data_IF_112376188412
#
_entry.id   IF_112376188412
#
_cell.length_a   1.000
_cell.length_b   1.000
_cell.length_c   1.000
_cell.angle_alpha   90.00
_cell.angle_beta   90.00
_cell.angle_gamma   90.00
#
_symmetry.space_group_name_H-M   'P 1'
#
loop_
_entity.id
_entity.type
_entity.pdbx_description
1 polymer ?
#
# COMPACT_ATOMS: atom_id res chain seq x y z
N UNK A 1 15.21 56.85 -32.65
CA UNK A 1 14.29 56.14 -31.68
C UNK A 1 14.72 54.97 -32.04
N UNK A 2 15.17 54.60 -30.81
CA UNK A 2 15.08 52.32 -30.38
C UNK A 2 14.30 52.41 -29.10
N UNK A 3 13.33 51.62 -29.58
CA UNK A 3 12.39 51.14 -28.45
C UNK A 3 13.12 50.16 -27.88
N UNK A 4 13.39 49.95 -26.72
CA UNK A 4 14.06 48.62 -25.92
C UNK A 4 12.50 48.26 -25.80
N UNK A 5 12.48 47.38 -25.99
CA UNK A 5 11.07 46.13 -25.18
C UNK A 5 11.80 45.61 -23.94
N UNK A 6 11.54 45.98 -22.77
CA UNK A 6 11.75 45.00 -21.32
C UNK A 6 10.81 43.89 -21.16
N UNK A 7 11.23 42.45 -21.54
CA UNK A 7 10.41 41.72 -21.25
C UNK A 7 10.52 41.50 -19.95
N UNK A 8 9.60 41.57 -19.02
CA UNK A 8 8.94 41.51 -17.27
C UNK A 8 8.99 39.60 -17.46
N UNK A 9 9.97 38.71 -17.27
CA UNK A 9 9.50 37.38 -17.49
C UNK A 9 9.07 37.21 -15.72
N UNK A 10 7.74 36.86 -15.83
CA UNK A 10 7.31 36.78 -14.45
C UNK A 10 7.52 34.90 -13.89
N UNK A 11 8.64 35.17 -13.04
CA UNK A 11 8.85 33.78 -12.66
C UNK A 11 7.48 33.35 -11.59
N UNK A 12 6.48 32.79 -11.76
CA UNK A 12 5.55 31.64 -11.24
C UNK A 12 6.44 30.76 -10.37
N UNK A 13 6.86 31.38 -9.10
CA UNK A 13 7.07 30.41 -7.44
C UNK A 13 5.74 29.73 -7.47
N UNK A 14 5.74 28.49 -8.04
CA UNK A 14 4.78 27.88 -7.15
C UNK A 14 4.84 27.14 -5.98
N UNK A 15 4.93 28.15 -4.42
CA UNK A 15 4.93 27.25 -3.88
C UNK A 15 3.89 26.11 -3.50
N UNK A 16 4.48 25.34 -3.44
CA UNK A 16 3.57 23.65 -2.90
C UNK A 16 3.32 24.15 -1.60
N UNK A 17 2.33 24.37 -0.98
CA UNK A 17 2.10 24.87 0.34
C UNK A 17 2.16 23.61 1.25
N UNK A 18 3.23 22.61 1.29
CA UNK A 18 3.01 21.68 2.15
C UNK A 18 1.87 22.44 3.63
N UNK A 19 0.92 21.32 3.39
CA UNK A 19 -0.15 21.14 4.51
C UNK A 19 0.39 21.04 5.90
N UNK A 20 1.31 21.55 6.99
CA UNK A 20 1.84 21.81 7.91
C UNK A 20 0.49 21.19 8.92
N UNK A 21 0.03 20.18 9.37
CA UNK A 21 -0.84 19.84 10.62
C UNK A 21 -0.65 21.13 11.68
N UNK A 22 0.47 21.14 12.70
CA UNK A 22 0.50 21.80 13.45
C UNK A 22 2.25 22.47 13.25
N UNK A 23 2.09 23.87 13.40
CA UNK A 23 3.42 24.29 13.43
C UNK A 23 3.99 24.13 14.67
N UNK A 24 4.66 23.16 15.37
CA UNK A 24 5.70 23.20 16.25
C UNK A 24 6.15 24.51 16.72
N UNK A 25 7.02 25.10 15.95
CA UNK A 25 7.38 26.62 16.67
C UNK A 25 6.52 27.30 16.86
N UNK A 26 5.34 27.16 17.26
CA UNK A 26 4.31 28.48 18.06
C UNK A 26 3.60 27.54 18.91
N UNK A 27 4.18 26.20 19.21
CA UNK A 27 3.09 25.18 20.43
C UNK A 27 3.35 25.95 21.64
N UNK A 28 2.12 26.43 22.83
CA UNK A 28 1.63 27.03 23.05
C UNK A 28 1.54 26.32 24.40
N UNK A 29 0.27 25.41 24.38
CA UNK A 29 -0.69 24.76 25.07
C UNK A 29 -0.03 23.66 25.35
N UNK A 30 -0.14 22.88 26.83
CA UNK A 30 0.17 21.32 26.73
C UNK A 30 0.17 20.32 25.70
N UNK A 31 -0.90 19.93 25.39
CA UNK A 31 -1.15 19.35 24.03
C UNK A 31 -0.65 19.46 22.96
N UNK A 32 -0.51 20.89 22.68
CA UNK A 32 0.59 21.17 21.46
C UNK A 32 1.76 20.36 21.59
N UNK A 33 1.87 20.95 22.81
CA UNK A 33 3.84 20.66 23.03
C UNK A 33 3.98 19.04 23.18
N UNK A 34 2.59 18.29 23.76
CA UNK A 34 2.78 16.66 23.55
C UNK A 34 2.76 16.38 22.12
N UNK A 35 1.66 17.05 21.03
CA UNK A 35 1.93 16.11 19.63
C UNK A 35 3.10 16.58 19.17
N UNK A 36 3.59 18.12 19.54
CA UNK A 36 5.01 17.93 18.61
C UNK A 36 6.52 16.98 19.72
N UNK A 37 6.15 16.82 20.28
CA UNK A 37 6.94 15.72 21.14
C UNK A 37 7.13 14.18 20.67
N UNK A 38 5.83 14.05 19.80
CA UNK A 38 5.69 12.41 19.58
C UNK A 38 5.50 12.57 17.77
N UNK A 39 5.91 12.21 16.89
CA UNK A 39 6.03 11.52 15.61
C UNK A 39 4.90 11.45 15.26
N UNK A 40 4.36 10.12 16.36
CA UNK A 40 2.89 9.22 16.29
C UNK A 40 1.90 10.31 16.06
N UNK A 41 2.16 11.15 17.08
CA UNK A 41 1.35 12.57 17.74
C UNK A 41 0.92 13.27 16.31
N UNK A 42 2.02 13.66 15.44
CA UNK A 42 2.24 14.49 14.45
C UNK A 42 1.90 14.31 13.32
N UNK A 43 1.71 12.92 13.40
CA UNK A 43 1.54 12.05 11.87
C UNK A 43 -0.15 12.05 11.93
N UNK A 44 -0.96 11.12 13.64
CA UNK A 44 -2.18 11.47 13.47
C UNK A 44 -2.96 13.02 12.91
N UNK A 45 -1.92 14.43 14.03
CA UNK A 45 -2.54 15.35 13.11
C UNK A 45 -2.71 15.75 11.99
N UNK A 46 -1.82 15.12 11.29
CA UNK A 46 -1.71 15.63 10.23
C UNK A 46 -2.80 15.02 9.59
N UNK A 47 -3.01 13.63 9.75
CA UNK A 47 -4.30 12.71 8.90
C UNK A 47 -5.35 13.55 9.55
N UNK A 48 -5.71 13.76 10.69
CA UNK A 48 -6.92 14.20 11.28
C UNK A 48 -7.29 16.18 10.26
N UNK A 49 -6.01 16.54 10.10
CA UNK A 49 -6.55 17.66 9.79
C UNK A 49 -7.15 17.54 8.01
N UNK A 50 -6.27 16.84 7.41
CA UNK A 50 -6.95 16.40 6.21
C UNK A 50 -8.24 15.77 6.30
N UNK A 51 -8.58 14.56 7.08
CA UNK A 51 -9.93 14.37 7.18
C UNK A 51 -11.19 15.58 7.51
N UNK A 52 -10.77 16.38 8.60
CA UNK A 52 -11.11 17.94 8.93
C UNK A 52 -11.89 18.60 7.69
N UNK A 53 -10.60 18.99 7.10
CA UNK A 53 -10.83 19.85 5.37
C UNK A 53 -11.50 18.66 4.65
N UNK A 54 -11.51 17.37 4.14
CA UNK A 54 -12.76 16.61 3.27
C UNK A 54 -14.14 16.60 4.44
N UNK A 55 -13.95 16.54 5.33
CA UNK A 55 -15.43 16.60 6.35
C UNK A 55 -16.12 17.97 5.98
N UNK A 56 -15.15 19.17 6.08
CA UNK A 56 -15.96 20.81 5.80
C UNK A 56 -16.34 20.77 4.49
N UNK A 57 -15.75 20.87 3.38
CA UNK A 57 -16.20 20.31 2.25
C UNK A 57 -17.49 19.79 1.75
N UNK A 58 -18.41 19.18 2.88
CA UNK A 58 -19.36 18.33 2.46
C UNK A 58 -20.45 18.25 3.23
N UNK A 59 -20.25 18.75 4.60
CA UNK A 59 -21.30 19.19 5.41
C UNK A 59 -21.35 21.08 5.88
N UNK A 60 -22.14 21.38 6.67
CA UNK A 60 -22.53 22.60 6.80
C UNK A 60 -21.41 23.27 7.54
N UNK A 61 -20.58 24.01 7.49
CA UNK A 61 -19.68 24.82 7.83
C UNK A 61 -19.65 25.15 9.12
N UNK A 62 -21.09 25.76 9.41
CA UNK A 62 -20.87 25.95 11.10
C UNK A 62 -20.82 25.15 12.09
N UNK A 63 -21.96 24.08 11.49
CA UNK A 63 -22.20 22.87 12.20
C UNK A 63 -20.62 22.06 12.61
N UNK A 64 -20.02 22.36 11.31
CA UNK A 64 -18.75 21.28 11.62
C UNK A 64 -17.45 21.93 12.07
N UNK A 65 -17.38 23.38 12.11
CA UNK A 65 -16.47 24.28 13.17
C UNK A 65 -17.05 24.31 14.59
N UNK A 66 -18.52 24.22 15.29
CA UNK A 66 -18.98 23.46 16.43
C UNK A 66 -18.35 22.97 17.29
N UNK A 67 -18.74 21.78 15.96
CA UNK A 67 -18.38 20.09 16.27
C UNK A 67 -16.72 19.58 16.40
N UNK A 68 -16.56 20.69 15.69
CA UNK A 68 -14.71 20.72 16.11
C UNK A 68 -14.62 21.14 17.19
N UNK A 69 -15.15 22.73 17.48
CA UNK A 69 -14.42 23.01 19.21
C UNK A 69 -14.58 22.32 20.19
N UNK A 70 -16.03 21.82 19.86
CA UNK A 70 -16.45 20.89 21.25
C UNK A 70 -15.53 19.29 21.22
N UNK A 71 -15.08 19.14 20.13
CA UNK A 71 -13.78 17.96 20.43
C UNK A 71 -12.69 18.52 20.46
N UNK A 72 -12.39 19.52 20.47
CA UNK A 72 -10.93 20.28 20.51
C UNK A 72 -10.81 20.33 22.61
N UNK A 73 -11.85 20.40 22.79
CA UNK A 73 -12.41 21.26 24.12
C UNK A 73 -11.73 20.11 24.90
N UNK A 74 -12.51 18.95 24.40
CA UNK A 74 -12.90 17.21 24.83
C UNK A 74 -11.23 16.68 24.98
N UNK A 75 -10.19 16.87 23.80
CA UNK A 75 -9.20 16.15 23.67
C UNK A 75 -7.99 17.10 24.29
N UNK A 76 -8.27 17.97 24.54
CA UNK A 76 -7.27 18.72 25.56
C UNK A 76 -7.38 18.65 27.38
N UNK A 77 -8.50 17.98 27.39
CA UNK A 77 -8.32 16.98 28.70
C UNK A 77 -7.25 16.02 28.66
N UNK A 78 -6.94 15.14 27.73
CA UNK A 78 -5.76 14.66 27.83
C UNK A 78 -4.79 14.63 28.82
N UNK A 79 -4.13 14.09 29.61
CA UNK A 79 -2.43 13.87 30.34
C UNK A 79 -1.62 13.38 29.47
N UNK A 80 -1.89 12.70 28.53
CA UNK A 80 -0.73 11.59 28.06
C UNK A 80 -0.75 11.45 26.91
N UNK A 81 0.18 10.90 25.99
CA UNK A 81 -0.03 10.53 24.31
C UNK A 81 -0.86 9.10 24.51
N UNK A 82 -0.67 8.69 25.13
CA UNK A 82 -2.14 7.58 24.85
C UNK A 82 -3.65 7.78 24.76
N UNK A 83 -3.46 8.50 26.01
CA UNK A 83 -5.66 9.40 25.38
C UNK A 83 -5.42 10.11 24.60
N UNK A 84 -4.42 10.86 23.51
CA UNK A 84 -4.31 12.00 23.24
C UNK A 84 -4.33 11.57 21.14
N UNK A 85 -3.43 10.08 21.62
CA UNK A 85 -4.08 9.39 20.17
C UNK A 85 -4.76 9.11 19.87
N UNK A 86 -6.22 8.32 21.38
CA UNK A 86 -6.99 7.21 20.85
C UNK A 86 -7.71 8.34 20.37
N UNK A 87 -8.07 9.66 21.42
CA UNK A 87 -8.90 10.48 20.92
C UNK A 87 -8.60 11.35 19.30
N UNK A 88 -7.47 11.29 18.78
CA UNK A 88 -7.40 11.22 17.29
C UNK A 88 -7.83 10.56 16.49
N UNK A 89 -7.53 9.27 16.99
CA UNK A 89 -8.27 8.48 16.06
C UNK A 89 -9.43 8.35 16.10
N UNK A 90 -10.09 7.95 17.21
CA UNK A 90 -11.68 8.39 16.71
C UNK A 90 -12.22 9.45 15.95
N UNK A 91 -11.58 10.74 16.32
CA UNK A 91 -12.22 11.75 15.56
C UNK A 91 -11.67 11.65 13.79
N UNK A 92 -10.53 10.93 13.75
CA UNK A 92 -10.24 10.26 12.52
C UNK A 92 -11.32 9.76 11.79
N UNK A 93 -12.00 8.90 12.49
CA UNK A 93 -13.13 7.71 12.26
C UNK A 93 -14.03 8.64 11.58
N UNK A 94 -14.73 9.57 12.31
CA UNK A 94 -16.05 9.99 12.49
C UNK A 94 -15.97 11.25 11.47
N UNK A 95 -14.59 11.65 11.14
CA UNK A 95 -14.58 12.91 9.74
C UNK A 95 -14.51 11.91 8.66
N UNK A 96 -13.76 10.89 8.91
CA UNK A 96 -13.78 10.14 7.49
C UNK A 96 -14.59 9.12 7.13
N UNK A 97 -15.42 8.57 8.19
CA UNK A 97 -15.96 6.95 7.79
C UNK A 97 -15.11 6.14 7.65
N UNK A 98 -14.08 5.77 8.47
CA UNK A 98 -13.59 5.15 8.13
C UNK A 98 -13.28 3.62 9.42
N UNK A 99 -13.95 2.72 9.48
CA UNK A 99 -13.72 1.94 10.72
C UNK A 99 -12.38 1.42 11.56
N UNK A 100 -11.47 1.80 10.66
CA UNK A 100 -10.10 1.35 10.63
C UNK A 100 -9.07 2.58 10.45
N UNK A 101 -8.19 3.04 11.54
CA UNK A 101 -7.13 3.44 11.45
C UNK A 101 -6.40 2.96 12.09
N UNK A 102 -4.83 2.65 11.30
CA UNK A 102 -3.87 1.65 11.77
C UNK A 102 -2.46 2.96 11.49
N UNK A 103 -1.69 3.27 12.63
CA UNK A 103 -0.43 3.61 12.67
C UNK A 103 0.48 2.80 12.68
N UNK A 104 1.12 2.95 11.25
CA UNK A 104 2.23 1.40 10.57
C UNK A 104 3.55 1.80 10.45
N UNK A 105 4.85 1.70 11.88
CA UNK A 105 5.84 2.14 11.98
C UNK A 105 6.95 1.03 11.83
N UNK A 106 6.76 -0.36 11.44
CA UNK A 106 7.71 -1.25 11.40
C UNK A 106 7.44 -1.91 10.07
N UNK A 107 6.88 -1.70 9.11
CA UNK A 107 6.46 -2.12 7.55
C UNK A 107 8.07 -1.44 7.24
N UNK A 108 8.62 -0.46 6.98
CA UNK A 108 9.98 0.35 6.42
C UNK A 108 10.46 1.02 7.21
N UNK A 109 11.93 0.94 7.05
CA UNK A 109 12.76 1.75 7.53
C UNK A 109 12.98 3.26 7.03
N UNK A 110 12.48 3.24 6.18
CA UNK A 110 12.17 4.62 5.08
C UNK A 110 10.97 5.47 5.53
N UNK A 111 10.04 4.70 6.30
CA UNK A 111 8.50 5.34 5.69
C UNK A 111 7.85 4.88 7.04
N UNK A 112 6.67 5.52 7.58
CA UNK A 112 6.06 5.26 8.51
C UNK A 112 4.71 5.27 7.80
N UNK A 113 3.71 4.87 8.29
CA UNK A 113 2.33 5.21 7.32
C UNK A 113 0.55 5.11 8.37
N UNK A 114 0.34 5.68 8.00
CA UNK A 114 -1.15 5.99 8.46
C UNK A 114 -2.26 5.34 7.73
N UNK A 115 -3.06 4.15 7.66
CA UNK A 115 -3.95 3.34 6.72
C UNK A 115 -5.03 3.63 7.66
N UNK A 116 -6.53 4.18 6.72
CA UNK A 116 -7.36 4.27 6.90
C UNK A 116 -8.51 3.16 5.99
N UNK A 117 -9.74 2.54 6.58
CA UNK A 117 -10.45 1.53 5.50
C UNK A 117 -12.04 1.62 6.18
N UNK A 118 -12.88 2.25 5.23
CA UNK A 118 -14.00 2.48 5.57
C UNK A 118 -14.81 1.16 6.55
N UNK A 119 -14.60 -0.28 6.63
CA UNK A 119 -15.84 -0.90 6.93
C UNK A 119 -14.98 -2.06 7.11
N UNK A 120 -15.03 -2.93 8.43
CA UNK A 120 -14.78 -3.45 8.74
C UNK A 120 -15.54 -4.77 9.65
N UNK A 121 -15.38 -6.25 9.20
CA UNK A 121 -15.93 -7.43 9.51
C UNK A 121 -15.18 -7.69 10.68
N UNK A 122 -15.60 -7.91 12.17
CA UNK A 122 -14.43 -8.51 12.52
C UNK A 122 -15.31 -9.34 13.38
N UNK A 123 -14.25 -10.61 12.82
CA UNK A 123 -14.82 -12.28 13.53
C UNK A 123 -13.65 -12.81 13.98
N UNK A 124 -13.55 -13.34 15.21
CA UNK A 124 -12.58 -13.76 16.11
C UNK A 124 -11.91 -14.75 15.41
N UNK A 125 -12.24 -15.68 14.23
CA UNK A 125 -11.57 -16.44 13.48
C UNK A 125 -10.43 -15.76 12.15
N UNK A 126 -11.53 -14.90 11.91
CA UNK A 126 -10.82 -14.23 10.28
C UNK A 126 -11.11 -12.53 10.41
N UNK A 127 -10.22 -11.46 10.96
CA UNK A 127 -10.78 -10.29 10.79
C UNK A 127 -10.00 -9.60 10.07
N UNK A 128 -11.18 -9.02 9.23
CA UNK A 128 -10.67 -7.91 7.86
C UNK A 128 -11.70 -6.44 7.91
N UNK A 129 -10.90 -5.91 7.25
CA UNK A 129 -11.74 -4.23 6.48
C UNK A 129 -11.37 -3.72 4.81
N UNK A 130 -12.36 -3.79 4.70
CA UNK A 130 -12.79 -3.63 2.71
C UNK A 130 -13.25 -2.25 2.81
N UNK A 131 -13.04 -1.82 1.61
CA UNK A 131 -13.97 -0.74 1.09
C UNK A 131 -12.79 0.40 0.55
N UNK A 132 -13.28 1.63 0.47
CA UNK A 132 -13.11 3.21 0.35
C UNK A 132 -11.74 3.13 1.41
N UNK A 133 -10.55 3.53 1.16
CA UNK A 133 -9.19 3.22 2.08
C UNK A 133 -8.25 4.75 1.29
N UNK A 134 -7.59 5.01 2.50
CA UNK A 134 -6.45 5.65 2.26
C UNK A 134 -5.36 4.94 3.08
N UNK A 135 -3.81 5.69 2.12
CA UNK A 135 -2.42 5.61 3.03
C UNK A 135 -1.98 6.93 3.09
N UNK A 136 -1.74 6.98 4.08
CA UNK A 136 -0.80 8.47 4.26
C UNK A 136 0.70 8.18 4.46
N UNK A 137 1.54 8.33 4.04
CA UNK A 137 3.03 8.10 3.68
C UNK A 137 3.82 9.05 4.59
N UNK A 138 4.68 9.17 5.32
CA UNK A 138 5.37 9.91 5.91
C UNK A 138 6.94 9.50 5.80
N UNK A 139 7.95 10.77 5.95
CA UNK A 139 9.28 10.13 6.02
C UNK A 139 9.21 9.58 7.63
N UNK A 140 10.07 8.37 7.95
CA UNK A 140 10.59 7.72 9.06
C UNK A 140 10.96 8.65 9.88
N UNK A 141 10.09 8.50 11.29
CA UNK A 141 10.30 9.28 12.60
C UNK A 141 9.27 10.94 12.52
N UNK A 142 8.96 11.16 11.35
CA UNK A 142 8.79 12.45 11.13
C UNK A 142 7.16 12.51 10.75
N UNK A 143 5.98 13.60 11.43
CA UNK A 143 4.97 14.42 11.09
C UNK A 143 4.56 14.81 9.96
N UNK A 144 5.53 14.84 8.82
CA UNK A 144 5.78 14.89 7.56
C UNK A 144 5.18 14.37 6.41
N UNK A 145 3.94 14.94 6.43
CA UNK A 145 3.10 13.88 5.15
C UNK A 145 3.51 14.19 4.13
N UNK A 146 4.34 12.91 3.44
CA UNK A 146 4.99 12.67 1.97
C UNK A 146 4.17 12.82 1.16
N UNK A 147 2.97 11.63 1.14
CA UNK A 147 2.14 11.48 0.14
C UNK A 147 0.81 11.04 0.93
N UNK A 148 -0.31 11.24 0.14
CA UNK A 148 -1.85 10.41 0.16
C UNK A 148 -2.11 9.71 -0.81
N UNK A 149 -2.03 8.09 -0.59
CA UNK A 149 -2.04 7.66 -1.69
C UNK A 149 -4.09 6.93 -1.33
N UNK A 150 -5.17 7.11 -2.32
CA UNK A 150 -6.52 7.05 -2.04
C UNK A 150 -7.13 5.61 -3.25
N UNK A 151 -7.33 5.21 -2.48
CA UNK A 151 -8.38 3.75 -3.24
C UNK A 151 -9.58 3.38 -2.98
N UNK A 152 -11.05 2.93 -4.05
CA UNK A 152 -12.19 3.05 -4.22
C UNK A 152 -11.97 1.47 -3.60
N UNK A 153 -11.29 0.66 -3.77
CA UNK A 153 -11.60 -0.57 -2.28
C UNK A 153 -9.69 -0.80 -2.52
N UNK A 154 -10.06 -0.97 -1.22
CA UNK A 154 -8.52 -1.43 -0.05
C UNK A 154 -8.88 -2.65 0.73
N UNK A 155 -8.19 -3.57 1.03
CA UNK A 155 -8.65 -4.75 1.76
C UNK A 155 -7.31 -5.03 2.80
N UNK A 156 -7.38 -5.18 3.55
CA UNK A 156 -6.48 -5.46 4.53
C UNK A 156 -7.03 -6.53 5.68
N UNK A 157 -6.24 -7.39 6.36
CA UNK A 157 -6.50 -8.64 7.55
C UNK A 157 -5.74 -8.03 8.81
N UNK A 158 -6.71 -8.01 9.63
CA UNK A 158 -6.10 -7.76 11.02
C UNK A 158 -5.79 -8.89 11.87
N UNK A 159 -4.85 -9.10 12.48
CA UNK A 159 -4.53 -10.14 13.35
C UNK A 159 -5.22 -10.33 14.83
N UNK A 160 -5.14 -11.18 15.57
CA UNK A 160 -6.00 -11.75 16.81
C UNK A 160 -6.14 -10.34 17.53
N UNK A 161 -5.10 -9.78 17.51
CA UNK A 161 -5.04 -7.97 18.25
C UNK A 161 -5.73 -6.69 18.10
N UNK A 162 -6.67 -7.38 16.78
CA UNK A 162 -7.07 -6.18 16.12
C UNK A 162 -5.90 -5.56 15.21
N UNK A 163 -4.74 -5.56 15.14
CA UNK A 163 -4.09 -4.60 14.19
C UNK A 163 -3.66 -5.52 13.11
N UNK A 164 -3.42 -4.37 12.27
CA UNK A 164 -3.50 -4.41 10.87
C UNK A 164 -1.96 -5.28 10.30
N UNK A 165 -1.56 -6.22 9.83
CA UNK A 165 -0.68 -7.37 9.22
C UNK A 165 -0.07 -6.31 8.27
N UNK A 166 1.40 -6.74 7.97
CA UNK A 166 2.39 -5.94 7.34
C UNK A 166 3.65 -6.86 6.52
N UNK A 167 3.08 -7.21 5.45
CA UNK A 167 4.42 -7.31 4.69
C UNK A 167 4.66 -9.35 4.22
N UNK A 168 3.43 -9.63 5.07
CA UNK A 168 2.84 -11.25 4.65
C UNK A 168 2.72 -11.45 3.57
N UNK A 169 3.00 -12.27 2.66
CA UNK A 169 2.71 -12.68 1.30
C UNK A 169 2.84 -14.59 1.63
N UNK A 170 1.45 -14.99 1.44
CA UNK A 170 1.51 -16.28 1.16
C UNK A 170 0.77 -17.14 -0.47
N UNK A 171 1.95 -17.30 -0.98
CA UNK A 171 0.98 -18.22 -2.57
C UNK A 171 0.58 -19.42 -1.66
N UNK A 172 -0.61 -19.55 -2.43
CA UNK A 172 -1.77 -20.52 -1.78
C UNK A 172 -2.10 -20.70 -0.31
N UNK A 173 -1.55 -19.57 0.56
CA UNK A 173 -1.69 -19.46 2.20
C UNK A 173 -2.83 -18.61 2.30
N UNK A 174 -3.07 -18.44 3.40
CA UNK A 174 -4.19 -17.70 3.72
C UNK A 174 -3.85 -16.58 4.74
N UNK A 175 -2.78 -16.08 4.97
CA UNK A 175 -2.04 -14.71 5.44
C UNK A 175 -1.25 -14.05 4.37
N UNK A 176 -2.53 -13.20 3.91
CA UNK A 176 -2.04 -11.94 3.10
C UNK A 176 -2.31 -10.74 3.09
N UNK A 177 -1.16 -9.88 3.63
CA UNK A 177 -1.31 -8.69 4.21
C UNK A 177 -1.84 -7.60 3.14
N UNK A 178 -2.44 -6.54 3.62
CA UNK A 178 -3.10 -5.77 2.44
C UNK A 178 -2.07 -4.28 2.52
N UNK A 179 -0.85 -4.54 3.19
CA UNK A 179 0.06 -3.82 2.95
C UNK A 179 1.35 -4.45 2.99
N UNK A 180 2.16 -4.44 1.83
CA UNK A 180 3.11 -5.02 1.55
C UNK A 180 4.45 -3.87 0.94
N UNK A 181 5.64 -4.07 1.67
CA UNK A 181 6.82 -2.84 1.11
C UNK A 181 8.16 -3.53 0.88
N UNK A 182 8.54 -3.72 -0.28
CA UNK A 182 9.57 -4.62 -0.96
C UNK A 182 9.77 -3.67 -2.15
N UNK A 183 11.15 -3.80 -2.67
CA UNK A 183 11.78 -3.55 -3.65
C UNK A 183 11.18 -4.46 -5.25
N UNK A 184 10.07 -3.92 -5.72
CA UNK A 184 9.09 -5.12 -6.81
C UNK A 184 10.03 -4.52 -8.51
N UNK A 185 10.47 -3.76 -8.19
CA UNK A 185 11.41 -3.21 -9.52
C UNK A 185 12.86 -3.32 -9.67
N UNK A 186 13.48 -3.80 -8.40
CA UNK A 186 15.09 -3.96 -8.00
C UNK A 186 16.21 -2.84 -8.28
N UNK A 187 14.85 -1.91 -7.98
CA UNK A 187 15.86 -0.11 -8.07
C UNK A 187 16.57 0.21 -6.97
N UNK A 188 16.33 -0.56 -5.60
CA UNK A 188 16.89 0.01 -3.88
C UNK A 188 16.50 0.94 -3.86
N UNK A 189 14.86 0.75 -3.98
CA UNK A 189 14.23 1.86 -3.41
C UNK A 189 12.80 0.87 -3.17
N UNK A 190 12.13 0.85 -1.96
CA UNK A 190 11.18 0.55 -1.68
C UNK A 190 9.89 1.00 -2.34
N UNK A 191 9.26 0.15 -3.07
CA UNK A 191 7.85 -0.03 -3.06
C UNK A 191 6.82 -0.23 -2.60
N UNK A 192 5.61 0.41 -2.70
CA UNK A 192 4.29 0.21 -2.24
C UNK A 192 3.14 -0.94 -3.04
N UNK A 193 3.01 -2.24 -1.89
CA UNK A 193 2.19 -2.52 -2.77
C UNK A 193 0.91 -2.83 -1.68
N UNK A 194 -0.59 -2.53 -2.22
CA UNK A 194 -1.52 -2.15 -1.47
C UNK A 194 -2.86 -2.95 -2.08
N UNK A 195 -3.28 -4.24 -1.30
CA UNK A 195 -4.76 -5.27 -1.69
C UNK A 195 -5.69 -4.10 -1.95
N UNK A 196 -6.22 -4.56 -3.43
CA UNK A 196 -7.16 -3.72 -3.55
C UNK A 196 -8.41 -4.88 -3.87
N UNK A 197 -7.87 -6.17 -3.19
CA UNK A 197 -9.24 -7.04 -2.84
C UNK A 197 -8.85 -8.19 -2.81
N UNK A 198 -9.98 -9.31 -3.61
CA UNK A 198 -9.81 -10.51 -4.23
C UNK A 198 -10.48 -10.88 -5.46
N UNK A 199 -9.84 -10.32 -6.30
CA UNK A 199 -10.46 -10.13 -8.05
C UNK A 199 -9.02 -10.93 -8.24
N UNK A 200 -8.04 -11.57 -7.67
CA UNK A 200 -6.75 -12.43 -8.11
C UNK A 200 -8.26 -13.92 -8.86
N UNK A 201 -7.15 -14.41 -9.85
CA UNK A 201 -7.53 -15.63 -10.30
C UNK A 201 -7.81 -16.63 -8.79
N UNK A 202 -9.13 -17.13 -9.00
CA UNK A 202 -9.79 -18.16 -7.93
C UNK A 202 -10.44 -17.05 -7.08
N UNK A 203 -10.42 -16.09 -7.21
CA UNK A 203 -11.11 -15.25 -6.02
C UNK A 203 -10.11 -14.94 -4.77
N UNK A 204 -8.48 -15.12 -5.37
CA UNK A 204 -7.19 -15.19 -4.58
C UNK A 204 -7.25 -13.02 -4.12
N UNK A 205 -6.12 -12.99 -3.55
CA UNK A 205 -6.00 -11.83 -3.18
C UNK A 205 -5.41 -11.02 -4.52
N UNK A 206 -5.60 -9.61 -4.98
CA UNK A 206 -5.35 -8.94 -5.47
C UNK A 206 -4.56 -7.71 -5.50
N UNK A 207 -3.55 -7.08 -6.08
CA UNK A 207 -2.96 -5.90 -5.34
C UNK A 207 -2.91 -4.70 -6.47
N UNK A 208 -2.53 -3.86 -5.80
CA UNK A 208 -2.18 -2.07 -7.00
C UNK A 208 -0.33 -2.39 -6.27
N UNK A 209 0.26 -2.08 -7.46
CA UNK A 209 2.14 -1.99 -7.38
C UNK A 209 1.95 -0.40 -7.55
N UNK A 210 2.56 0.37 -6.36
CA UNK A 210 2.88 1.81 -6.86
C UNK A 210 4.88 1.82 -6.69
N UNK A 211 5.38 2.09 -7.09
CA UNK A 211 6.79 2.04 -8.07
C UNK A 211 7.31 3.83 -7.08
N UNK A 212 8.45 3.65 -6.83
CA UNK A 212 8.93 4.95 -5.97
C UNK A 212 9.57 5.70 -7.33
N UNK A 213 9.17 6.84 -7.58
CA UNK A 213 9.93 7.68 -8.82
C UNK A 213 10.74 8.67 -8.24
N UNK A 214 12.24 7.87 -8.35
CA UNK A 214 13.08 8.96 -7.31
C UNK A 214 13.24 10.46 -8.22
N UNK A 215 13.12 10.37 -9.86
CA UNK A 215 13.07 11.79 -9.90
C UNK A 215 11.77 12.81 -9.73
N UNK A 216 10.75 12.09 -9.79
CA UNK A 216 9.26 12.76 -9.29
C UNK A 216 9.20 12.84 -7.64
N UNK A 217 10.03 12.30 -7.08
CA UNK A 217 9.92 11.98 -5.19
C UNK A 217 8.16 11.59 -5.18
N UNK A 218 7.88 10.54 -5.52
CA UNK A 218 6.93 9.85 -5.35
C UNK A 218 6.35 8.59 -5.67
N UNK A 219 5.28 7.67 -5.11
CA UNK A 219 5.35 6.50 -5.39
C UNK A 219 4.08 6.62 -6.36
N UNK A 220 4.08 5.83 -7.50
CA UNK A 220 3.52 5.95 -8.87
C UNK A 220 2.59 4.34 -9.09
N UNK A 221 1.79 4.58 -9.35
CA UNK A 221 1.25 3.42 -9.59
C UNK A 221 1.55 2.85 -11.19
N UNK A 222 2.21 1.56 -10.58
CA UNK A 222 2.16 0.82 -12.07
C UNK A 222 1.83 -0.24 -12.43
N UNK A 223 1.18 -0.26 -13.74
CA UNK A 223 0.06 -1.27 -14.17
C UNK A 223 0.52 -2.43 -14.60
N UNK A 224 1.81 -2.26 -15.45
CA UNK A 224 2.27 -3.86 -15.59
C UNK A 224 2.51 -4.74 -14.64
N UNK A 225 2.61 -4.46 -13.29
CA UNK A 225 3.27 -4.71 -12.57
C UNK A 225 1.66 -4.95 -11.15
N UNK A 226 0.70 -4.42 -11.90
CA UNK A 226 -0.53 -4.31 -11.04
C UNK A 226 -1.03 -5.54 -11.55
N UNK A 227 -1.39 -5.70 -13.02
CA UNK A 227 -2.00 -6.96 -13.64
C UNK A 227 -1.13 -8.32 -13.43
N UNK A 228 -0.12 -8.33 -13.34
CA UNK A 228 0.57 -9.37 -12.74
C UNK A 228 0.12 -9.80 -11.23
N UNK A 229 0.13 -8.32 -10.74
CA UNK A 229 -0.09 -9.15 -8.92
C UNK A 229 -2.03 -9.08 -9.20
N UNK A 230 -2.79 -8.98 -10.04
CA UNK A 230 -4.14 -8.84 -10.29
C UNK A 230 -4.73 -10.17 -10.94
N UNK A 231 -3.91 -10.83 -11.79
CA UNK A 231 -4.01 -11.89 -12.49
C UNK A 231 -3.89 -13.36 -12.19
N UNK A 232 -3.42 -13.15 -11.14
CA UNK A 232 -2.44 -14.57 -10.66
C UNK A 232 -3.24 -14.99 -9.39
N UNK A 233 -2.49 -16.33 -8.81
CA UNK A 233 -2.59 -16.52 -7.70
C UNK A 233 -2.42 -16.14 -6.33
N UNK A 234 -2.61 -14.60 -6.71
CA UNK A 234 -2.17 -13.14 -5.48
C UNK A 234 -0.49 -13.08 -6.22
N UNK A 235 -0.56 -12.10 -4.86
CA UNK A 235 0.90 -11.62 -5.23
C UNK A 235 2.23 -11.88 -5.64
N UNK A 236 3.27 -11.70 -6.54
CA UNK A 236 3.64 -12.28 -7.44
C UNK A 236 5.26 -12.39 -5.97
N UNK A 237 5.65 -13.64 -5.96
CA UNK A 237 7.32 -13.83 -5.01
C UNK A 237 8.58 -12.89 -5.59
N UNK A 238 9.28 -12.17 -4.52
CA UNK A 238 10.59 -11.03 -4.87
C UNK A 238 11.48 -12.01 -4.60
N UNK A 239 12.27 -12.28 -5.66
CA UNK A 239 13.83 -12.90 -5.56
C UNK A 239 14.53 -11.57 -5.46
N UNK A 240 14.85 -11.18 -4.35
CA UNK A 240 16.62 -9.94 -4.85
C UNK A 240 17.56 -10.65 -5.10
N UNK A 241 17.81 -11.94 -4.96
CA UNK A 241 19.29 -12.01 -5.14
C UNK A 241 19.42 -12.46 -7.03
N UNK A 242 18.05 -13.03 -7.33
CA UNK A 242 18.04 -13.65 -8.57
C UNK A 242 17.33 -12.34 -9.23
N UNK A 243 17.01 -11.15 -9.06
CA UNK A 243 16.04 -10.12 -9.72
C UNK A 243 15.18 -10.48 -10.71
N UNK A 244 14.71 -11.05 -9.83
CA UNK A 244 13.53 -11.82 -10.80
C UNK A 244 12.04 -11.31 -9.69
N UNK A 245 10.77 -11.67 -10.75
CA UNK A 245 9.61 -12.07 -9.67
C UNK A 245 8.61 -13.35 -10.56
N UNK A 246 8.18 -14.12 -9.53
CA UNK A 246 7.66 -15.02 -10.00
C UNK A 246 6.26 -15.10 -9.49
N UNK A 247 5.39 -15.69 -10.83
CA UNK A 247 4.25 -15.09 -10.60
C UNK A 247 3.68 -16.92 -10.33
N UNK A 248 2.36 -17.24 -9.53
CA UNK A 248 1.77 -18.73 -10.08
C UNK A 248 0.29 -18.72 -10.31
N UNK A 249 -0.25 -20.04 -11.23
CA UNK A 249 -1.60 -19.75 -11.54
C UNK A 249 -1.90 -21.44 -11.36
N UNK A 250 -3.19 -21.50 -12.00
CA UNK A 250 -3.57 -22.62 -11.94
C UNK A 250 -4.85 -23.03 -12.53
N UNK A 251 -5.45 -23.91 -13.21
CA UNK A 251 -6.45 -24.26 -14.36
C UNK A 251 -6.97 -25.89 -13.83
N UNK A 252 -8.61 -25.89 -13.42
CA UNK A 252 -9.12 -27.39 -12.48
C UNK A 252 -7.95 -27.76 -11.72
N UNK A 253 -8.28 -28.89 -11.62
CA UNK A 253 -7.75 -30.15 -10.95
C UNK A 253 -5.79 -30.33 -11.23
N UNK A 254 -5.21 -29.96 -12.33
CA UNK A 254 -4.22 -30.28 -13.05
C UNK A 254 -3.34 -29.62 -13.46
N UNK A 255 -4.08 -28.55 -13.81
CA UNK A 255 -2.67 -27.62 -14.45
C UNK A 255 -2.10 -26.78 -13.52
N UNK A 256 -1.12 -26.39 -13.35
CA UNK A 256 -0.38 -25.41 -13.14
C UNK A 256 0.53 -24.54 -13.98
N UNK A 257 0.72 -23.30 -13.43
CA UNK A 257 1.97 -22.81 -14.19
C UNK A 257 2.42 -21.70 -13.57
N UNK A 258 4.09 -21.41 -13.39
CA UNK A 258 4.63 -20.46 -12.48
C UNK A 258 5.43 -19.94 -13.62
N UNK A 259 5.05 -18.60 -13.74
CA UNK A 259 6.36 -17.44 -14.78
C UNK A 259 7.03 -16.73 -13.84
N UNK A 260 8.61 -16.87 -14.22
CA UNK A 260 9.40 -16.11 -13.66
C UNK A 260 9.65 -14.78 -14.53
N UNK A 261 9.96 -13.75 -14.46
CA UNK A 261 10.62 -12.46 -15.10
C UNK A 261 11.40 -11.44 -14.45
N UNK A 262 12.05 -11.13 -15.42
CA UNK A 262 13.13 -10.09 -15.08
C UNK A 262 11.94 -8.38 -15.12
N UNK A 263 13.23 -7.48 -14.47
CA UNK A 263 12.05 -6.32 -14.58
C UNK A 263 13.40 -5.27 -14.85
N UNK A 264 12.06 -4.45 -16.50
CA UNK A 264 13.19 -4.00 -17.43
C UNK A 264 12.68 -2.82 -17.57
N UNK A 265 12.86 -1.27 -17.33
CA UNK A 265 12.09 -0.17 -17.39
C UNK A 265 11.01 -0.16 -16.62
N UNK A 266 10.78 -0.62 -15.75
CA UNK A 266 9.69 -0.85 -14.97
C UNK A 266 8.66 -2.24 -15.26
N UNK A 267 8.80 -2.61 -16.03
CA UNK A 267 8.25 -3.74 -17.22
C UNK A 267 8.31 -4.92 -16.73
N UNK A 268 7.42 -6.34 -16.67
CA UNK A 268 7.94 -7.27 -16.62
C UNK A 268 8.48 -8.25 -17.86
N UNK A 269 9.23 -8.53 -18.11
CA UNK A 269 9.46 -9.22 -19.18
C UNK A 269 9.58 -10.93 -18.87
N UNK A 270 9.20 -11.95 -19.45
CA UNK A 270 9.10 -13.27 -19.33
C UNK A 270 10.28 -13.75 -19.47
N UNK A 271 11.19 -14.66 -18.65
CA UNK A 271 12.60 -14.99 -19.28
C UNK A 271 12.37 -17.11 -18.67
N UNK A 272 11.33 -17.16 -17.89
CA UNK A 272 10.83 -18.56 -17.45
C UNK A 272 9.86 -18.91 -17.31
N UNK A 273 9.21 -19.96 -18.01
CA UNK A 273 7.89 -20.58 -17.72
C UNK A 273 7.70 -22.04 -17.39
N UNK A 274 7.03 -22.41 -15.85
CA UNK A 274 7.00 -24.09 -16.06
C UNK A 274 5.75 -24.41 -15.73
N UNK A 275 5.11 -25.21 -17.01
CA UNK A 275 3.77 -25.21 -17.00
C UNK A 275 3.26 -27.10 -16.50
N UNK A 276 3.04 -27.35 -15.57
CA UNK A 276 2.46 -28.97 -15.02
C UNK A 276 0.66 -29.40 -15.49
N UNK A 277 0.78 -30.42 -16.26
CA UNK A 277 -0.42 -30.67 -16.58
C UNK A 277 -0.40 -32.15 -16.92
N UNK A 278 -1.89 -32.62 -16.62
CA UNK A 278 -2.17 -34.00 -16.65
C UNK A 278 -1.72 -34.40 -18.78
N UNK A 279 -1.24 -35.24 -18.77
CA UNK A 279 -0.97 -35.79 -20.16
C UNK A 279 -1.65 -37.00 -20.10
N UNK A 280 -3.36 -37.27 -21.21
CA UNK A 280 -3.75 -38.34 -21.75
C UNK A 280 -2.64 -39.28 -22.33
N UNK A 281 -2.40 -38.68 -23.42
CA UNK A 281 -1.04 -39.99 -24.34
C UNK A 281 -0.07 -40.49 -23.39
N UNK A 282 0.25 -39.71 -22.59
CA UNK A 282 1.77 -40.25 -21.48
C UNK A 282 1.20 -40.45 -19.82
N UNK A 283 -0.05 -40.72 -20.01
CA UNK A 283 -1.14 -41.44 -18.97
C UNK A 283 0.16 -40.79 -17.37
N UNK A 284 0.52 -39.59 -17.80
CA UNK A 284 1.15 -38.88 -16.50
C UNK A 284 1.33 -37.48 -16.38
N UNK A 285 1.67 -36.71 -14.93
CA UNK A 285 2.10 -35.40 -15.06
C UNK A 285 2.85 -35.13 -15.58
N UNK A 286 3.05 -33.94 -16.53
CA UNK A 286 4.34 -33.87 -17.34
C UNK A 286 4.30 -32.20 -17.07
N UNK A 287 5.84 -31.78 -16.84
CA UNK A 287 6.29 -30.43 -16.43
C UNK A 287 6.90 -30.18 -17.85
N UNK A 288 6.53 -29.17 -18.06
CA UNK A 288 7.05 -28.89 -19.25
C UNK A 288 7.79 -27.20 -18.86
N UNK A 289 9.04 -26.82 -18.96
CA UNK A 289 9.49 -25.86 -18.57
C UNK A 289 10.59 -25.47 -20.24
N UNK A 290 10.61 -23.96 -20.11
CA UNK A 290 10.65 -23.05 -21.27
C UNK A 290 11.66 -21.74 -20.22
N UNK A 291 12.96 -21.31 -20.65
CA UNK A 291 13.74 -20.81 -20.31
C UNK A 291 14.56 -19.65 -21.50
N UNK A 292 14.23 -18.49 -21.20
CA UNK A 292 15.20 -17.81 -22.35
C UNK A 292 16.67 -17.44 -21.93
N UNK A 293 17.37 -18.56 -23.09
CA UNK A 293 18.92 -18.61 -23.05
C UNK A 293 19.59 -17.68 -24.15
N UNK A 294 20.25 -16.78 -23.70
CA UNK A 294 20.56 -15.69 -25.37
C UNK A 294 19.35 -15.62 -26.32
N UNK A 295 18.96 -15.17 -26.00
CA UNK A 295 17.41 -14.99 -27.03
C UNK A 295 16.67 -16.05 -27.86
N UNK A 296 17.05 -17.01 -27.14
CA UNK A 296 16.17 -18.22 -27.67
C UNK A 296 15.39 -19.12 -26.57
N UNK A 297 14.16 -19.48 -27.20
CA UNK A 297 13.65 -20.35 -25.91
C UNK A 297 14.15 -21.74 -25.98
N UNK A 298 14.40 -22.33 -24.89
CA UNK A 298 14.85 -23.57 -24.59
C UNK A 298 13.83 -24.56 -23.83
N UNK A 299 13.01 -25.55 -24.54
CA UNK A 299 12.36 -26.11 -23.87
C UNK A 299 12.51 -27.44 -23.34
N UNK A 300 12.59 -28.14 -22.16
CA UNK A 300 12.62 -29.16 -21.72
C UNK A 300 10.99 -30.16 -21.08
N UNK A 301 10.98 -31.09 -21.50
CA UNK A 301 9.78 -31.96 -20.35
C UNK A 301 10.43 -32.94 -19.10
N UNK A 302 9.80 -32.74 -18.86
CA UNK A 302 9.73 -33.83 -17.23
C UNK A 302 8.82 -34.66 -17.41
N UNK A 303 8.50 -36.26 -17.55
CA UNK A 303 7.49 -36.85 -16.68
C UNK A 303 7.73 -37.43 -15.34
N UNK A 304 6.96 -36.82 -14.09
CA UNK A 304 6.57 -37.00 -13.01
C UNK A 304 5.82 -38.40 -13.23
N UNK A 305 6.37 -39.31 -12.36
CA UNK A 305 5.96 -40.33 -12.67
C UNK A 305 4.92 -40.65 -11.38
N UNK A 306 3.70 -41.00 -11.31
CA UNK A 306 3.00 -40.90 -10.56
C UNK A 306 3.47 -42.31 -9.88
N UNK A 307 3.77 -42.07 -8.38
CA UNK A 307 3.83 -42.98 -7.08
C UNK A 307 2.41 -43.66 -6.81
N UNK A 308 2.12 -44.59 -8.26
CA UNK A 308 0.96 -45.32 -7.42
C UNK A 308 0.97 -46.30 -6.22
N UNK A 309 0.58 -45.98 -4.89
CA UNK A 309 0.61 -46.77 -4.25
C UNK A 309 -1.09 -47.15 -4.10
#
# INVERSE_FOLDING_TARGET
>A
MRYLSLTVSSLLLFFTSSVWAMDCSKASTDTEKMICASSRLQQLDAVLNKAYQGYVKKEDKTQALQAQRAWLAERDRCKDDVCLGNAMVSRIQTLSGSENISLITKASDQWDFVLGVAKCNLDPSYSTCEGPGTLDIFKKGSGELFQRITMENMFIELNKKGETTVNLVEVYGENNSGLVIDDANFDHHADIILRNGNNGAYGGPSYDVYLFDVAKQQFTLNAPLTELASSNLGLFEIDDKRKTITTSTKSGCCWHQSSTYQIANNKPVLIAETTEDYSEEKKAMVATTRELVGGKWNVKEKIEKSDTQ
#
